data_IF_874069125799
#
_entry.id   IF_874069125799
#
_cell.length_a   1.000
_cell.length_b   1.000
_cell.length_c   1.000
_cell.angle_alpha   90.00
_cell.angle_beta   90.00
_cell.angle_gamma   90.00
#
_symmetry.space_group_name_H-M   'P 1'
#
loop_
_entity.id
_entity.type
_entity.pdbx_description
1 polymer ?
#
# COMPACT_ATOMS: atom_id res chain seq x y z
N UNK A 1 -19.94 9.04 19.95
CA UNK A 1 -20.90 9.06 18.40
C UNK A 1 -22.48 8.74 19.14
N UNK A 2 -23.54 9.12 18.91
CA UNK A 2 -25.00 8.74 19.05
C UNK A 2 -24.83 7.71 18.05
N UNK A 3 -24.91 6.21 18.51
CA UNK A 3 -25.38 5.54 17.70
C UNK A 3 -27.10 5.68 17.07
N UNK A 4 -27.02 5.89 15.61
CA UNK A 4 -28.07 5.98 14.28
C UNK A 4 -28.86 4.61 14.74
N UNK A 5 -30.34 5.08 14.87
CA UNK A 5 -31.20 4.07 15.01
C UNK A 5 -31.12 3.15 14.28
N UNK A 6 -31.23 3.42 12.75
CA UNK A 6 -30.90 2.84 11.37
C UNK A 6 -29.94 1.91 11.16
N UNK A 7 -29.12 1.87 12.29
CA UNK A 7 -27.67 0.65 12.53
C UNK A 7 -27.86 -0.19 13.19
N UNK A 8 -27.56 -1.45 12.90
CA UNK A 8 -27.55 -2.47 14.10
C UNK A 8 -26.34 -3.21 13.72
N UNK A 9 -25.37 -3.01 14.77
CA UNK A 9 -24.16 -3.57 15.02
C UNK A 9 -24.14 -5.57 15.16
N UNK A 10 -23.70 -6.32 14.82
CA UNK A 10 -23.58 -7.29 14.24
C UNK A 10 -22.88 -7.94 15.63
N UNK A 11 -22.83 -8.40 16.11
CA UNK A 11 -21.40 -9.28 17.49
C UNK A 11 -20.55 -9.78 16.27
N UNK A 12 -19.21 -9.75 16.45
CA UNK A 12 -18.24 -9.54 16.00
C UNK A 12 -17.45 -11.14 15.71
N UNK A 13 -17.65 -11.97 16.77
CA UNK A 13 -17.67 -13.02 17.35
C UNK A 13 -18.03 -14.68 16.31
N UNK A 14 -18.99 -13.62 16.25
CA UNK A 14 -20.24 -15.06 15.16
C UNK A 14 -19.86 -15.10 13.68
N UNK A 15 -18.57 -13.92 13.23
CA UNK A 15 -18.86 -13.79 11.83
C UNK A 15 -19.29 -14.16 10.78
N UNK A 16 -21.07 -13.86 10.79
CA UNK A 16 -22.41 -13.64 10.37
C UNK A 16 -22.14 -12.89 9.21
N UNK A 17 -21.23 -12.82 8.30
CA UNK A 17 -21.28 -11.59 7.57
C UNK A 17 -22.57 -11.76 5.94
N UNK A 18 -23.00 -12.86 6.59
CA UNK A 18 -23.97 -13.48 5.60
C UNK A 18 -24.98 -12.21 5.56
N UNK A 19 -25.50 -11.98 6.71
CA UNK A 19 -26.76 -11.12 7.14
C UNK A 19 -26.44 -9.58 6.93
N UNK A 20 -25.01 -9.22 6.76
CA UNK A 20 -24.80 -7.62 6.76
C UNK A 20 -24.61 -6.97 5.35
N UNK A 21 -25.44 -5.62 5.46
CA UNK A 21 -24.88 -4.81 4.56
C UNK A 21 -23.61 -4.26 4.02
N UNK A 22 -22.94 -3.85 5.42
CA UNK A 22 -21.71 -3.19 5.39
C UNK A 22 -20.72 -3.62 6.27
N UNK A 23 -20.01 -4.71 5.54
CA UNK A 23 -18.51 -5.25 6.53
C UNK A 23 -17.29 -4.08 6.86
N UNK A 24 -17.26 -3.94 7.97
CA UNK A 24 -15.77 -3.08 8.14
C UNK A 24 -14.81 -4.59 9.19
N UNK A 25 -14.21 -5.04 8.63
CA UNK A 25 -13.04 -5.49 9.01
C UNK A 25 -11.68 -4.38 9.03
N UNK A 26 -10.82 -5.58 10.23
CA UNK A 26 -9.27 -4.99 10.47
C UNK A 26 -8.42 -5.19 8.64
N UNK A 27 -8.35 -6.58 8.46
CA UNK A 27 -7.99 -7.14 7.40
C UNK A 27 -8.82 -7.81 6.20
N UNK A 28 -8.66 -7.31 4.98
CA UNK A 28 -9.38 -8.14 4.21
C UNK A 28 -9.51 -9.30 4.36
N UNK A 29 -10.66 -10.27 4.32
CA UNK A 29 -10.78 -11.21 4.18
C UNK A 29 -11.64 -11.82 3.11
N UNK A 30 -10.42 -12.61 2.69
CA UNK A 30 -10.88 -13.48 1.53
C UNK A 30 -12.26 -13.94 0.87
N UNK A 31 -12.10 -14.88 1.93
CA UNK A 31 -13.69 -15.86 1.70
C UNK A 31 -15.08 -14.67 1.59
N UNK A 32 -15.07 -14.02 2.40
CA UNK A 32 -15.91 -12.41 1.74
C UNK A 32 -15.94 -11.82 0.95
N UNK A 33 -14.90 -11.00 0.02
CA UNK A 33 -14.56 -10.80 -1.36
C UNK A 33 -15.33 -12.34 -2.01
N UNK A 34 -14.53 -13.40 -2.14
CA UNK A 34 -15.35 -14.38 -3.12
C UNK A 34 -16.74 -14.36 -2.52
N UNK A 35 -17.26 -14.12 -1.69
CA UNK A 35 -18.96 -14.37 -1.62
C UNK A 35 -19.80 -13.03 -2.11
N UNK A 36 -19.19 -12.86 -2.57
CA UNK A 36 -19.53 -11.05 -3.27
C UNK A 36 -20.00 -11.36 -4.38
N UNK A 37 -21.48 -11.32 -4.86
CA UNK A 37 -22.00 -11.28 -6.27
C UNK A 37 -21.34 -10.82 -7.38
N UNK A 38 -20.56 -11.86 -8.10
CA UNK A 38 -19.97 -11.18 -8.99
C UNK A 38 -21.13 -10.93 -11.03
N UNK A 39 -21.96 -11.55 -10.81
CA UNK A 39 -23.20 -11.23 -12.07
C UNK A 39 -23.84 -10.12 -11.62
N UNK A 40 -23.50 -9.17 -12.73
CA UNK A 40 -25.05 -7.96 -12.63
C UNK A 40 -26.15 -8.51 -12.77
N UNK A 41 -26.86 -9.49 -13.27
CA UNK A 41 -27.86 -10.16 -13.83
C UNK A 41 -28.70 -10.55 -13.11
N UNK A 42 -27.96 -10.60 -11.54
CA UNK A 42 -28.89 -10.82 -10.22
C UNK A 42 -29.20 -9.71 -9.57
N UNK A 43 -30.19 -9.30 -9.03
CA UNK A 43 -30.44 -8.36 -8.43
C UNK A 43 -30.02 -8.64 -6.62
N UNK A 44 -28.50 -8.51 -6.91
CA UNK A 44 -28.11 -9.48 -4.91
C UNK A 44 -28.54 -8.46 -4.07
N UNK A 45 -28.30 -8.66 -2.96
CA UNK A 45 -28.22 -7.48 -1.90
C UNK A 45 -27.29 -6.58 -1.71
N UNK A 46 -27.52 -5.45 -1.56
CA UNK A 46 -26.25 -4.09 -1.67
C UNK A 46 -25.38 -4.78 -0.75
N UNK A 47 -24.15 -5.24 -1.08
CA UNK A 47 -22.75 -5.59 0.38
C UNK A 47 -22.14 -4.53 -0.15
N UNK A 48 -21.69 -3.94 0.87
CA UNK A 48 -20.69 -2.57 0.88
C UNK A 48 -18.99 -3.35 1.97
N UNK A 49 -18.34 -3.59 1.04
CA UNK A 49 -16.62 -4.07 1.76
C UNK A 49 -16.30 -2.84 2.36
N UNK A 50 -15.89 -1.90 3.56
CA UNK A 50 -15.13 -1.24 3.37
C UNK A 50 -13.74 -1.04 2.60
N UNK A 51 -12.89 -2.22 2.47
CA UNK A 51 -11.56 -2.65 1.93
C UNK A 51 -11.88 -2.50 0.50
N UNK A 52 -10.55 -1.81 -0.32
CA UNK A 52 -10.85 -1.83 -2.11
C UNK A 52 -9.96 -2.90 -2.09
N UNK A 53 -10.32 -3.83 -2.98
CA UNK A 53 -9.24 -4.93 -3.87
C UNK A 53 -8.26 -4.08 -4.38
N UNK A 54 -7.07 -5.10 -4.55
CA UNK A 54 -5.47 -4.21 -4.61
C UNK A 54 -5.10 -2.79 -3.99
N UNK A 55 -5.74 -2.76 -2.83
CA UNK A 55 -5.10 -1.34 -2.34
C UNK A 55 -4.14 -1.85 -1.87
N UNK A 56 -3.08 -2.77 -1.78
CA UNK A 56 -1.80 -2.93 -1.74
C UNK A 56 -0.80 -1.86 -2.71
N UNK A 57 -1.23 -1.95 -4.31
CA UNK A 57 -0.71 -1.11 -4.97
C UNK A 57 -0.48 0.20 -4.73
N UNK A 58 -1.41 0.74 -3.68
CA UNK A 58 -0.87 2.48 -3.16
C UNK A 58 -0.56 2.32 -1.73
N UNK A 59 -0.85 1.10 -0.99
CA UNK A 59 -0.27 1.57 0.61
C UNK A 59 0.94 0.33 0.95
N UNK A 60 1.35 -0.26 -0.29
CA UNK A 60 2.78 -0.72 -0.22
C UNK A 60 3.91 0.14 -0.65
N UNK A 61 4.61 0.05 -0.07
CA UNK A 61 5.91 1.54 -0.26
C UNK A 61 6.53 1.02 -1.76
N UNK A 62 6.79 -0.46 -2.22
CA UNK A 62 7.23 -0.97 -2.85
C UNK A 62 6.39 -0.77 -4.11
N UNK A 63 5.03 -1.08 -4.24
CA UNK A 63 3.87 -0.89 -5.51
C UNK A 63 3.92 0.59 -5.53
N UNK A 64 3.84 1.24 -4.37
CA UNK A 64 3.36 2.80 -4.70
C UNK A 64 4.66 3.37 -5.35
N UNK A 65 6.15 3.20 -4.81
CA UNK A 65 6.97 3.78 -5.80
C UNK A 65 7.20 2.96 -7.23
N UNK A 66 6.90 1.55 -7.48
CA UNK A 66 6.73 0.98 -8.67
C UNK A 66 5.84 2.09 -9.62
N UNK A 67 4.40 1.73 -8.82
CA UNK A 67 3.76 2.26 -9.71
C UNK A 67 3.79 3.83 -10.01
N UNK A 68 4.52 4.96 -9.04
CA UNK A 68 4.59 6.12 -9.28
C UNK A 68 5.54 6.15 -10.62
N UNK A 69 6.82 5.44 -10.46
CA UNK A 69 7.81 5.39 -11.49
C UNK A 69 7.53 5.23 -12.80
N UNK A 70 6.47 4.40 -13.14
CA UNK A 70 6.03 3.47 -14.23
C UNK A 70 4.81 4.85 -14.85
N UNK A 71 4.21 5.58 -13.82
CA UNK A 71 3.55 6.53 -14.26
C UNK A 71 3.81 7.78 -14.80
N UNK A 72 5.07 8.20 -13.87
CA UNK A 72 5.57 9.81 -14.77
C UNK A 72 6.66 9.09 -15.66
N UNK A 73 7.01 7.82 -15.53
CA UNK A 73 8.07 7.51 -17.43
C UNK A 73 6.87 7.45 -18.24
N UNK A 74 5.23 7.04 -17.83
CA UNK A 74 4.46 7.64 -19.06
C UNK A 74 4.17 8.77 -19.38
N UNK A 75 4.05 9.29 -18.45
CA UNK A 75 3.57 10.62 -18.62
C UNK A 75 4.56 11.75 -19.41
N UNK A 76 5.85 11.14 -19.72
CA UNK A 76 7.27 11.73 -20.39
C UNK A 76 7.65 12.85 -18.87
N UNK A 77 6.99 12.41 -17.81
CA UNK A 77 7.53 13.66 -16.44
C UNK A 77 8.69 12.95 -15.53
N UNK A 78 9.53 13.93 -15.14
CA UNK A 78 10.72 13.71 -14.34
C UNK A 78 10.17 13.28 -12.98
N UNK A 79 10.67 11.82 -12.46
CA UNK A 79 10.15 10.99 -11.60
C UNK A 79 10.67 11.82 -10.21
N UNK A 80 11.74 12.03 -10.01
CA UNK A 80 13.12 12.39 -9.03
C UNK A 80 12.04 13.75 -8.78
N UNK A 81 11.47 14.72 -9.28
CA UNK A 81 10.68 15.89 -9.27
C UNK A 81 9.36 15.50 -8.68
N UNK A 82 8.98 14.60 -8.38
CA UNK A 82 7.85 14.42 -7.96
C UNK A 82 7.60 12.96 -7.00
N UNK A 83 8.78 12.29 -6.42
CA UNK A 83 9.08 11.38 -5.62
C UNK A 83 10.27 11.41 -4.82
N UNK A 84 10.63 11.64 -4.01
CA UNK A 84 12.01 11.49 -3.32
C UNK A 84 12.92 10.10 -4.30
N UNK A 85 14.23 10.49 -4.24
CA UNK A 85 14.80 9.77 -5.29
C UNK A 85 15.31 8.24 -4.24
N UNK A 86 14.36 7.18 -4.41
CA UNK A 86 14.26 6.19 -4.39
C UNK A 86 14.69 4.45 -4.48
N UNK A 87 15.68 3.63 -3.68
CA UNK A 87 15.53 2.73 -4.42
C UNK A 87 15.46 1.52 -3.66
N UNK A 88 14.46 0.51 -4.57
CA UNK A 88 14.06 -0.51 -4.30
C UNK A 88 14.97 -2.09 -3.66
N UNK A 89 15.29 -2.34 -2.59
CA UNK A 89 15.90 -3.10 -2.50
C UNK A 89 15.28 -4.58 -1.79
N UNK A 90 15.74 -5.67 -2.62
CA UNK A 90 15.28 -6.77 -2.67
C UNK A 90 16.32 -7.96 -2.17
N UNK A 91 17.18 -8.02 -2.54
CA UNK A 91 18.23 -8.74 -2.44
C UNK A 91 19.31 -8.71 -1.45
N UNK A 92 19.32 -7.85 -0.55
CA UNK A 92 20.13 -6.97 0.29
C UNK A 92 21.78 -6.75 -0.55
N UNK A 93 22.72 -6.99 0.14
CA UNK A 93 23.93 -6.48 -0.57
C UNK A 93 24.16 -7.04 -2.28
N UNK A 94 23.57 -8.43 -2.42
CA UNK A 94 23.98 -8.19 -3.55
C UNK A 94 22.97 -7.79 -4.82
N UNK A 95 22.05 -6.94 -4.36
CA UNK A 95 20.58 -6.35 -4.77
C UNK A 95 21.69 -5.47 -5.68
N UNK A 96 21.33 -4.76 -7.43
CA UNK A 96 21.75 -4.05 -7.91
C UNK A 96 21.09 -2.85 -7.87
N UNK A 97 19.78 -2.35 -7.11
CA UNK A 97 19.41 -0.95 -6.73
C UNK A 97 20.66 -1.05 -5.54
N UNK A 98 20.93 -1.92 -4.67
CA UNK A 98 21.62 -1.83 -3.56
C UNK A 98 23.10 -0.57 -4.00
N UNK A 99 23.64 -1.62 -4.97
CA UNK A 99 24.82 -1.48 -6.12
C UNK A 99 24.61 0.24 -6.14
N UNK A 100 23.68 0.73 -7.05
CA UNK A 100 23.33 1.95 -7.48
C UNK A 100 23.22 2.93 -6.50
N UNK A 101 22.55 2.80 -5.40
CA UNK A 101 22.74 3.78 -4.33
C UNK A 101 24.35 4.15 -3.84
N UNK A 102 24.81 2.80 -3.66
CA UNK A 102 26.14 2.28 -2.75
C UNK A 102 27.11 3.47 -3.45
N UNK A 103 27.10 3.91 -5.40
CA UNK A 103 27.59 4.50 -6.21
C UNK A 103 26.78 6.32 -6.24
N UNK A 104 25.44 6.20 -5.99
CA UNK A 104 24.97 7.28 -5.87
C UNK A 104 25.46 8.01 -4.38
N UNK A 105 25.78 6.96 -3.47
CA UNK A 105 25.54 8.08 -2.35
C UNK A 105 27.12 8.41 -1.78
N UNK A 106 28.01 7.60 -2.86
CA UNK A 106 29.49 7.56 -3.23
C UNK A 106 29.53 9.09 -3.95
N UNK A 107 29.01 9.16 -4.90
CA UNK A 107 28.69 10.34 -5.43
C UNK A 107 28.74 11.51 -4.76
N UNK A 108 27.59 11.72 -4.18
CA UNK A 108 27.24 12.91 -3.43
C UNK A 108 27.83 12.69 -2.17
N UNK A 109 28.85 12.05 -1.27
CA UNK A 109 29.74 12.45 -0.76
C UNK A 109 31.13 12.95 -0.72
N UNK A 110 31.83 12.99 -2.02
CA UNK A 110 32.48 13.36 -2.77
C UNK A 110 32.50 14.74 -3.16
N UNK A 111 31.45 15.67 -2.78
CA UNK A 111 30.50 16.67 -3.48
C UNK A 111 30.63 17.29 -1.59
N UNK A 112 31.44 18.53 -1.79
CA UNK A 112 31.62 19.16 -0.33
C UNK A 112 30.33 20.37 0.02
N UNK A 113 29.03 20.48 -0.86
CA UNK A 113 28.19 21.18 -0.81
C UNK A 113 26.85 20.66 -0.44
N UNK A 114 26.84 19.45 -0.60
CA UNK A 114 25.48 18.82 -0.21
C UNK A 114 25.28 17.87 0.94
N UNK A 115 23.82 17.88 1.99
CA UNK A 115 23.95 17.27 3.03
C UNK A 115 23.45 15.74 2.19
N UNK A 116 24.52 14.80 2.85
CA UNK A 116 23.62 12.73 2.10
C UNK A 116 22.91 12.05 3.14
N UNK A 117 21.65 12.96 3.20
CA UNK A 117 20.89 12.79 4.52
C UNK A 117 20.01 11.34 3.78
N UNK A 118 19.81 9.76 4.04
CA UNK A 118 19.11 8.66 3.75
C UNK A 118 17.97 8.18 4.75
N UNK A 119 16.86 7.68 4.40
CA UNK A 119 16.22 7.42 5.13
C UNK A 119 15.36 5.39 4.82
N UNK A 120 16.17 4.24 5.25
CA UNK A 120 15.56 3.23 5.49
C UNK A 120 14.16 2.56 5.92
N UNK A 121 13.61 2.23 4.84
CA UNK A 121 12.28 1.97 5.30
C UNK A 121 12.28 0.14 5.02
N UNK A 122 11.36 -0.76 5.71
CA UNK A 122 10.93 -1.82 4.96
C UNK A 122 10.19 -1.66 3.90
N UNK A 123 9.76 -2.48 2.91
CA UNK A 123 9.06 -2.06 1.87
C UNK A 123 7.92 -2.52 1.66
N UNK A 124 7.79 -4.00 2.58
CA UNK A 124 6.38 -4.51 3.11
C UNK A 124 5.88 -4.08 4.19
N UNK A 125 4.34 -3.97 4.64
CA UNK A 125 3.77 -3.55 5.78
C UNK A 125 4.27 -3.55 6.63
N UNK A 126 4.81 -2.77 7.20
CA UNK A 126 5.64 -1.93 8.51
C UNK A 126 4.97 -1.00 8.81
N UNK A 127 3.44 -1.54 9.38
CA UNK A 127 2.85 -0.37 10.21
C UNK A 127 3.29 -0.35 11.44
N UNK A 128 3.33 1.19 11.63
CA UNK A 128 3.70 1.88 13.21
C UNK A 128 5.05 2.32 13.30
N UNK A 129 6.45 2.71 12.01
CA UNK A 129 7.39 3.30 12.24
C UNK A 129 8.52 2.12 12.71
N UNK A 130 8.14 0.85 12.81
CA UNK A 130 9.23 0.20 13.38
C UNK A 130 10.10 0.02 12.56
N UNK A 131 11.27 -0.18 12.37
CA UNK A 131 12.67 -1.04 11.79
C UNK A 131 12.85 0.89 10.71
N UNK A 132 12.44 1.79 11.15
CA UNK A 132 13.20 2.95 10.51
C UNK A 132 14.46 3.33 11.35
N UNK A 133 15.23 3.49 9.84
CA UNK A 133 16.89 3.42 10.50
C UNK A 133 17.86 4.73 9.54
#
# INVERSE_FOLDING_TARGET
LNRRSWWSIQDSHEENYETTDFIWTQWIKQPIVESLPIDPTEDPPLRTYGKLEGNFHLSNKNSLTDNLTNYYKATDEDVTENIPLTFLVSGGSKDSSFSNFREYFSKISLQDTEENHWICKPGENSNRGQHIC
#
